data_IF_551412112086
#
_entry.id   IF_551412112086
#
_cell.length_a   1.000
_cell.length_b   1.000
_cell.length_c   1.000
_cell.angle_alpha   90.00
_cell.angle_beta   90.00
_cell.angle_gamma   90.00
#
_symmetry.space_group_name_H-M   'P 1'
#
loop_
_entity.id
_entity.type
_entity.pdbx_description
1 polymer ?
#
# COMPACT_ATOMS: atom_id res chain seq x y z
N UNK A 1 2.09 -3.70 18.24
CA UNK A 1 1.53 -2.96 17.22
C UNK A 1 3.04 -3.04 16.34
N UNK A 2 4.19 -2.77 16.66
CA UNK A 2 5.45 -3.00 15.49
C UNK A 2 5.67 -4.21 14.98
N UNK A 3 5.29 -5.44 15.44
CA UNK A 3 5.88 -6.17 14.19
C UNK A 3 4.70 -6.95 13.33
N UNK A 4 3.62 -6.18 13.64
CA UNK A 4 3.01 -6.60 11.71
C UNK A 4 3.49 -5.52 11.25
N UNK A 5 3.35 -4.52 11.40
CA UNK A 5 4.37 -3.45 10.72
C UNK A 5 5.29 -3.68 9.60
N UNK A 6 6.19 -4.47 10.61
CA UNK A 6 7.43 -4.89 9.93
C UNK A 6 7.43 -5.89 9.29
N UNK A 7 6.54 -6.90 9.60
CA UNK A 7 6.36 -8.71 8.39
C UNK A 7 5.56 -7.91 7.81
N UNK A 8 4.49 -7.07 7.67
CA UNK A 8 3.68 -6.51 6.37
C UNK A 8 5.07 -5.77 5.12
N UNK A 9 5.99 -4.92 5.45
CA UNK A 9 7.38 -4.85 4.83
C UNK A 9 8.24 -5.59 4.38
N UNK A 10 8.14 -6.74 5.39
CA UNK A 10 9.29 -7.56 5.05
C UNK A 10 8.81 -8.18 4.04
N UNK A 11 7.45 -8.84 4.44
CA UNK A 11 6.56 -9.18 3.19
C UNK A 11 6.69 -8.67 1.79
N UNK A 12 6.87 -7.20 1.95
CA UNK A 12 6.26 -6.47 0.69
C UNK A 12 7.93 -6.46 -0.07
N UNK A 13 9.11 -6.51 0.79
CA UNK A 13 10.45 -6.37 0.29
C UNK A 13 11.11 -7.91 -0.36
N UNK A 14 10.66 -8.95 0.49
CA UNK A 14 10.49 -10.45 -0.34
C UNK A 14 10.13 -10.39 -1.69
N UNK A 15 8.62 -10.07 -1.64
CA UNK A 15 7.94 -9.87 -2.84
C UNK A 15 8.74 -8.95 -3.99
N UNK A 16 9.08 -8.10 -3.57
CA UNK A 16 9.92 -6.62 -4.80
C UNK A 16 11.00 -7.72 -4.94
N UNK A 17 11.66 -8.27 -3.81
CA UNK A 17 12.92 -9.18 -4.74
C UNK A 17 12.87 -10.13 -5.63
N UNK A 18 11.87 -11.12 -5.53
CA UNK A 18 10.98 -12.25 -5.90
C UNK A 18 11.00 -11.65 -7.26
N UNK A 19 10.24 -10.55 -7.70
CA UNK A 19 9.88 -10.07 -8.92
C UNK A 19 10.68 -9.54 -9.76
N UNK A 20 11.86 -8.69 -8.89
CA UNK A 20 12.97 -8.45 -10.15
C UNK A 20 13.45 -9.58 -10.54
N UNK A 21 13.63 -10.30 -10.41
CA UNK A 21 14.40 -11.59 -11.17
C UNK A 21 13.82 -12.22 -11.96
N UNK A 22 12.69 -11.75 -12.44
CA UNK A 22 11.52 -12.44 -13.31
C UNK A 22 11.19 -11.07 -14.30
N UNK A 23 11.99 -11.28 -15.85
CA UNK A 23 11.34 -10.14 -16.94
C UNK A 23 10.31 -10.27 -17.88
N UNK A 24 9.03 -10.99 -17.17
CA UNK A 24 7.69 -11.67 -18.14
C UNK A 24 7.22 -10.47 -17.91
N UNK A 25 6.63 -10.03 -19.38
CA UNK A 25 6.05 -9.28 -19.50
C UNK A 25 4.59 -9.33 -19.60
N UNK A 26 3.82 -8.59 -19.12
CA UNK A 26 2.11 -9.03 -18.64
C UNK A 26 1.61 -7.19 -19.86
N UNK A 27 0.95 -8.45 -20.45
CA UNK A 27 -0.35 -6.72 -21.13
C UNK A 27 -1.18 -6.64 -20.40
N UNK A 28 -1.56 -5.05 -20.17
CA UNK A 28 -2.57 -4.76 -19.67
C UNK A 28 -3.36 -4.72 -20.69
N UNK A 29 -4.56 -4.99 -20.98
CA UNK A 29 -5.32 -4.93 -21.13
C UNK A 29 -7.02 -4.14 -20.92
N UNK A 30 -7.40 -3.36 -20.84
CA UNK A 30 -8.39 -2.29 -20.53
C UNK A 30 -9.59 -2.06 -21.62
N UNK A 31 -10.63 -1.83 -21.84
CA UNK A 31 -11.49 -2.04 -23.02
C UNK A 31 -11.34 -0.80 -23.99
N UNK A 32 -10.64 0.15 -23.89
CA UNK A 32 -9.80 0.92 -24.92
C UNK A 32 -8.45 1.62 -24.55
N UNK A 33 -7.65 0.14 -24.00
CA UNK A 33 -6.42 0.42 -23.87
C UNK A 33 -5.53 -0.71 -23.56
N UNK A 34 -4.62 -0.78 -24.15
CA UNK A 34 -3.55 -1.51 -24.34
C UNK A 34 -2.10 -1.45 -24.10
N UNK A 35 -1.28 -1.99 -23.02
CA UNK A 35 -0.09 -1.32 -23.46
C UNK A 35 0.27 -2.70 -21.99
N UNK A 36 1.84 -2.83 -22.39
CA UNK A 36 2.60 -3.74 -21.97
C UNK A 36 3.87 -3.45 -21.35
N UNK A 37 3.80 -4.14 -19.91
CA UNK A 37 4.45 -3.64 -19.22
C UNK A 37 5.21 -4.97 -18.36
N UNK A 38 6.01 -4.99 -17.84
CA UNK A 38 7.20 -5.70 -16.87
C UNK A 38 6.55 -5.85 -15.77
N UNK A 39 6.34 -7.59 -15.36
CA UNK A 39 5.64 -8.05 -14.06
C UNK A 39 5.91 -6.99 -12.85
N UNK A 40 7.67 -7.38 -12.73
CA UNK A 40 8.31 -6.26 -11.68
C UNK A 40 7.49 -4.83 -11.80
N UNK A 41 7.43 -4.00 -12.31
CA UNK A 41 6.76 -2.73 -12.73
C UNK A 41 5.64 -2.35 -11.83
N UNK A 42 4.99 -3.49 -12.15
CA UNK A 42 3.05 -3.95 -11.52
C UNK A 42 3.46 -4.15 -10.34
N UNK A 43 4.22 -4.78 -9.80
CA UNK A 43 4.50 -5.58 -8.24
C UNK A 43 4.94 -3.88 -7.57
N UNK A 44 5.88 -3.41 -7.63
CA UNK A 44 6.83 -2.37 -7.07
C UNK A 44 5.41 -1.46 -7.22
N UNK A 45 4.94 -1.29 -8.58
CA UNK A 45 3.73 0.37 -7.90
C UNK A 45 2.84 -0.54 -7.32
N UNK A 46 2.25 -1.45 -7.00
CA UNK A 46 1.28 -1.73 -6.56
C UNK A 46 1.87 -2.33 -4.53
N UNK A 47 2.95 -2.48 -4.39
CA UNK A 47 3.83 -2.23 -3.18
C UNK A 47 3.72 -0.95 -2.23
N UNK A 48 4.14 0.07 -3.51
CA UNK A 48 4.14 1.54 -3.25
C UNK A 48 2.57 2.15 -3.07
N UNK A 49 2.09 1.56 -3.68
CA UNK A 49 0.57 2.00 -3.59
C UNK A 49 0.02 1.43 -2.07
N UNK A 50 0.40 0.36 -1.82
CA UNK A 50 -0.29 -0.13 -0.76
C UNK A 50 0.38 0.62 0.22
N UNK A 51 1.77 0.94 0.90
CA UNK A 51 2.13 1.61 1.50
C UNK A 51 1.81 3.03 1.51
N UNK A 52 1.95 3.67 0.68
CA UNK A 52 1.08 5.08 0.50
C UNK A 52 -0.01 5.24 1.51
N UNK A 53 -1.45 4.59 0.90
CA UNK A 53 -2.39 3.90 1.68
C UNK A 53 -2.48 4.15 2.56
N UNK A 54 -1.47 2.79 3.38
CA UNK A 54 -1.12 2.28 5.17
C UNK A 54 -1.23 3.26 5.28
N UNK A 55 -0.39 4.16 5.20
CA UNK A 55 0.41 5.60 5.62
C UNK A 55 -0.68 6.74 5.76
N UNK A 56 -1.74 6.71 4.40
CA UNK A 56 -2.94 8.30 4.75
C UNK A 56 -3.97 7.12 5.60
N UNK A 57 -3.88 6.17 5.71
CA UNK A 57 -4.99 5.54 6.80
C UNK A 57 -4.90 5.59 7.93
N UNK A 58 -3.85 4.93 8.24
CA UNK A 58 -3.13 5.76 9.80
C UNK A 58 -3.13 6.72 10.33
N UNK A 59 -2.80 7.75 9.38
CA UNK A 59 -2.94 9.25 9.83
C UNK A 59 -4.15 9.52 10.33
N UNK A 60 -5.31 9.20 9.07
CA UNK A 60 -6.44 9.27 9.01
C UNK A 60 -7.66 8.78 10.45
N UNK A 61 -7.05 7.63 10.44
CA UNK A 61 -7.85 7.18 11.55
C UNK A 61 -7.18 7.33 13.02
N UNK A 62 -6.08 8.27 13.25
CA UNK A 62 -5.73 8.94 14.38
C UNK A 62 -6.07 10.15 14.42
N UNK A 63 -6.28 10.77 13.25
CA UNK A 63 -7.05 12.07 13.11
C UNK A 63 -8.69 12.20 13.50
N UNK A 64 -8.72 11.03 13.45
CA UNK A 64 -10.45 10.93 13.79
C UNK A 64 -11.21 10.35 15.28
N UNK A 65 -9.73 9.40 15.44
CA UNK A 65 -9.72 9.50 17.18
C UNK A 65 -9.37 10.61 17.75
N UNK A 66 -8.60 11.43 17.25
CA UNK A 66 -8.40 12.57 18.10
C UNK A 66 -9.80 13.71 18.35
N UNK A 67 -10.47 13.50 17.04
CA UNK A 67 -11.56 14.83 16.75
C UNK A 67 -13.17 14.03 18.02
N UNK A 68 -12.64 12.80 18.38
CA UNK A 68 -13.93 12.09 18.85
C UNK A 68 -13.70 12.30 20.63
N UNK A 69 -12.03 12.24 20.82
CA UNK A 69 -12.08 12.51 22.36
C UNK A 69 -11.81 14.26 22.64
N UNK A 70 -11.71 14.70 21.87
CA UNK A 70 -12.23 16.52 21.82
C UNK A 70 -13.40 16.56 21.77
N UNK A 71 -14.93 16.15 21.21
CA UNK A 71 -15.45 16.01 21.55
C UNK A 71 -16.32 15.56 22.30
N UNK A 72 -15.69 14.29 23.29
CA UNK A 72 -16.15 14.00 24.33
C UNK A 72 -15.85 14.77 25.69
N UNK A 73 -14.73 15.32 25.48
CA UNK A 73 -14.13 16.33 26.89
C UNK A 73 -14.68 17.40 27.02
N UNK A 74 -15.36 17.93 25.34
CA UNK A 74 -16.22 19.21 25.93
C UNK A 74 -18.08 19.25 26.21
N UNK A 75 -18.07 17.65 25.87
CA UNK A 75 -19.29 17.61 26.19
C UNK A 75 -19.74 17.31 27.60
N UNK A 76 -18.53 16.80 28.83
CA UNK A 76 -18.45 16.59 29.85
C UNK A 76 -17.56 17.27 30.96
#
# INVERSE_FOLDING_TARGET
>A
MPVRLSLLLLGAVILSLLSIGNPQIVTIQFLFWRQSFALYKIILGSVFLGVLFTVIYSGHVRYIRRIRQDRYDRDY
#
